data_IF_440562725757
#
_entry.id   IF_440562725757
#
_cell.length_a   1.000
_cell.length_b   1.000
_cell.length_c   1.000
_cell.angle_alpha   90.00
_cell.angle_beta   90.00
_cell.angle_gamma   90.00
#
_symmetry.space_group_name_H-M   'P 1'
#
loop_
_entity.id
_entity.type
_entity.pdbx_description
1 polymer ?
#
# COMPACT_ATOMS: atom_id res chain seq x y z
N UNK A 1 -37.95 -4.23 -2.79
CA UNK A 1 -36.49 -3.81 -1.62
C UNK A 1 -35.72 -3.57 -2.23
N UNK A 2 -35.39 -1.90 -2.60
CA UNK A 2 -34.51 -1.71 -3.03
C UNK A 2 -32.75 -2.44 -2.55
N UNK A 3 -32.59 -3.11 -3.36
CA UNK A 3 -31.45 -3.22 -2.99
C UNK A 3 -30.29 -2.00 -2.67
N UNK A 4 -29.37 -1.71 -1.70
CA UNK A 4 -28.66 -0.76 -1.28
C UNK A 4 -27.55 -1.29 -2.19
N UNK A 5 -27.02 -0.74 -3.26
CA UNK A 5 -25.60 -1.19 -4.08
C UNK A 5 -24.89 -0.75 -2.66
N UNK A 6 -23.69 -1.65 -2.51
CA UNK A 6 -22.70 -1.39 -1.33
C UNK A 6 -21.99 -0.05 -1.93
N UNK A 7 -22.54 1.04 -1.88
CA UNK A 7 -21.92 2.32 -2.43
C UNK A 7 -20.02 1.53 -1.67
N UNK A 8 -19.21 2.31 -2.47
CA UNK A 8 -17.64 1.92 -2.52
C UNK A 8 -17.58 2.80 -1.27
N UNK A 9 -16.85 2.66 -0.46
CA UNK A 9 -16.11 3.60 0.47
C UNK A 9 -15.15 4.63 0.50
N UNK A 10 -15.32 5.91 0.58
CA UNK A 10 -15.23 6.86 0.10
C UNK A 10 -13.54 6.67 -0.46
N UNK A 11 -13.39 6.63 -1.72
CA UNK A 11 -12.06 6.80 -2.39
C UNK A 11 -10.60 7.47 -1.46
N UNK A 12 -9.47 6.67 -1.37
CA UNK A 12 -8.46 7.79 -0.85
C UNK A 12 -8.81 8.90 -1.76
N UNK A 13 -7.60 9.62 -1.37
CA UNK A 13 -7.69 11.91 -1.89
C UNK A 13 -6.91 10.69 -2.71
N UNK A 14 -7.11 11.70 -4.27
CA UNK A 14 -6.24 11.36 -5.38
C UNK A 14 -5.08 12.29 -5.23
N UNK A 15 -4.59 12.92 -4.30
CA UNK A 15 -3.43 13.24 -4.28
C UNK A 15 -2.46 12.30 -3.50
N UNK A 16 -3.25 11.03 -3.07
CA UNK A 16 -2.19 10.25 -2.24
C UNK A 16 -1.50 8.88 -3.78
N UNK A 17 -2.03 9.40 -4.97
CA UNK A 17 -1.68 8.45 -5.79
C UNK A 17 -0.61 9.16 -6.98
N UNK A 18 0.06 8.25 -7.64
CA UNK A 18 1.11 9.29 -8.83
C UNK A 18 0.01 10.07 -9.64
N UNK A 19 0.70 10.12 -10.40
CA UNK A 19 0.33 10.89 -12.07
C UNK A 19 1.53 10.92 -12.54
N UNK A 20 1.02 9.99 -13.57
CA UNK A 20 2.06 9.38 -14.85
C UNK A 20 2.49 10.35 -15.40
N UNK A 21 1.77 12.03 -15.54
CA UNK A 21 1.69 12.83 -16.46
C UNK A 21 2.78 13.76 -16.50
N UNK A 22 3.79 13.76 -15.04
CA UNK A 22 4.67 14.60 -14.67
C UNK A 22 5.99 13.87 -14.71
N UNK A 23 7.15 14.34 -14.63
CA UNK A 23 8.69 14.00 -14.41
C UNK A 23 8.48 14.03 -12.93
N UNK A 24 7.88 14.73 -12.17
CA UNK A 24 7.20 14.87 -11.10
C UNK A 24 6.27 14.21 -10.03
N UNK A 25 5.49 13.85 -10.70
CA UNK A 25 4.19 12.83 -10.93
C UNK A 25 4.49 11.68 -9.28
N UNK A 26 5.94 11.14 -9.14
CA UNK A 26 5.82 9.70 -8.19
C UNK A 26 6.57 10.53 -6.93
N UNK A 27 6.97 11.56 -6.97
CA UNK A 27 7.65 11.96 -5.97
C UNK A 27 6.92 12.38 -4.41
N UNK A 28 6.80 11.95 -3.15
CA UNK A 28 5.93 11.29 -2.17
C UNK A 28 4.77 10.82 -2.27
N UNK A 29 4.45 9.83 -2.83
CA UNK A 29 3.49 9.44 -3.25
C UNK A 29 3.80 7.56 -2.83
N UNK A 30 2.38 6.93 -2.57
CA UNK A 30 2.74 5.84 -1.59
C UNK A 30 3.26 4.77 -2.77
N UNK A 31 4.64 3.85 -1.75
CA UNK A 31 5.31 3.00 -1.87
C UNK A 31 4.28 1.31 -2.01
N UNK A 32 4.46 1.06 -3.29
CA UNK A 32 4.39 -0.53 -3.13
C UNK A 32 5.53 -1.41 -3.01
N UNK A 33 5.98 -1.59 -1.74
CA UNK A 33 7.49 -2.19 -1.30
C UNK A 33 7.20 -3.38 -2.21
N UNK A 34 6.57 -4.24 -2.72
CA UNK A 34 6.36 -5.89 -3.23
C UNK A 34 5.38 -6.31 -3.39
N UNK A 35 5.11 -6.65 -4.83
CA UNK A 35 4.41 -7.33 -5.93
C UNK A 35 4.60 -8.59 -6.30
N UNK A 36 3.59 -9.26 -6.69
CA UNK A 36 3.62 -10.53 -7.30
C UNK A 36 2.66 -10.84 -8.10
N UNK A 37 3.29 -10.17 -9.74
CA UNK A 37 2.07 -10.50 -11.15
C UNK A 37 2.18 -11.60 -11.04
N UNK A 38 0.32 -11.44 -11.86
CA UNK A 38 0.20 -13.14 -12.56
C UNK A 38 0.88 -13.96 -13.29
N UNK A 39 1.21 -15.08 -12.96
CA UNK A 39 2.16 -15.39 -14.37
C UNK A 39 3.83 -15.05 -14.24
N UNK A 40 3.99 -14.35 -13.32
CA UNK A 40 5.58 -14.01 -12.88
C UNK A 40 6.24 -14.67 -11.74
N UNK A 41 7.40 -13.69 -11.16
CA UNK A 41 7.84 -13.62 -9.63
C UNK A 41 7.60 -12.75 -8.75
N UNK A 42 7.76 -13.00 -7.27
CA UNK A 42 8.00 -11.99 -6.47
C UNK A 42 8.59 -10.57 -6.74
N UNK A 43 8.31 -9.37 -7.09
CA UNK A 43 9.17 -8.08 -7.18
C UNK A 43 9.44 -7.48 -6.08
N UNK A 44 10.41 -6.40 -5.45
CA UNK A 44 10.75 -5.80 -4.43
C UNK A 44 11.67 -4.97 -4.78
N UNK A 45 10.98 -3.82 -4.51
CA UNK A 45 12.33 -2.54 -4.28
C UNK A 45 12.08 -2.03 -5.52
N UNK A 46 12.01 -1.40 -6.33
CA UNK A 46 11.75 -1.11 -7.70
C UNK A 46 10.94 -0.15 -7.84
N UNK A 47 10.42 0.81 -6.87
CA UNK A 47 10.09 2.28 -6.85
C UNK A 47 8.73 2.00 -7.40
N UNK A 48 8.06 0.84 -7.33
CA UNK A 48 6.61 0.35 -8.23
C UNK A 48 5.28 1.46 -7.17
N UNK A 49 4.60 2.09 -7.93
CA UNK A 49 3.54 2.87 -6.93
C UNK A 49 2.26 2.65 -7.09
N UNK A 50 1.12 3.11 -6.42
CA UNK A 50 -0.32 3.25 -6.86
C UNK A 50 -0.72 4.44 -7.83
N UNK A 51 -1.53 4.22 -8.72
CA UNK A 51 -1.55 4.51 -9.44
C UNK A 51 -3.41 5.35 -9.40
N UNK A 52 -3.92 4.34 -9.10
CA UNK A 52 -5.73 4.50 -8.65
C UNK A 52 -6.67 3.30 -7.92
N UNK A 53 -7.07 3.77 -7.60
CA UNK A 53 -8.55 2.65 -6.21
C UNK A 53 -9.27 2.12 -7.27
N UNK A 54 -9.60 0.54 -7.50
CA UNK A 54 -10.04 0.08 -8.05
C UNK A 54 -10.91 -0.34 -6.60
N UNK A 55 -10.86 -0.82 -5.85
CA UNK A 55 -11.20 -1.54 -5.19
C UNK A 55 -11.68 -1.13 -3.33
N UNK A 56 -12.08 -1.03 -2.25
CA UNK A 56 -11.15 -1.34 -1.31
C UNK A 56 -10.18 -1.81 -1.26
N UNK A 57 -9.68 -3.21 -1.54
CA UNK A 57 -8.42 -3.89 -1.61
C UNK A 57 -8.36 -3.90 -2.97
N UNK A 58 -8.29 -3.59 -4.22
CA UNK A 58 -7.85 -3.50 -5.23
C UNK A 58 -7.64 -2.09 -6.18
N UNK A 59 -6.10 -2.00 -6.88
CA UNK A 59 -5.89 -1.05 -7.12
C UNK A 59 -4.78 -1.14 -8.32
N UNK A 60 -4.85 -0.54 -8.90
CA UNK A 60 -4.28 0.05 -9.96
C UNK A 60 -2.42 0.34 -10.17
N UNK A 61 -1.80 -0.34 -9.98
CA UNK A 61 -0.50 0.03 -9.44
C UNK A 61 0.91 -0.03 -10.60
N UNK A 62 1.41 1.08 -11.10
CA UNK A 62 2.68 1.16 -11.88
C UNK A 62 3.90 -0.10 -11.52
N UNK A 63 4.21 -0.98 -12.41
CA UNK A 63 5.73 -1.90 -12.31
C UNK A 63 6.76 -0.94 -12.70
N UNK A 64 7.57 -0.69 -11.96
CA UNK A 64 8.54 0.06 -12.11
C UNK A 64 9.32 -1.00 -13.22
N UNK A 65 9.92 -2.29 -13.11
CA UNK A 65 10.72 -3.06 -13.61
C UNK A 65 10.34 -3.41 -15.08
N UNK A 66 8.66 -3.47 -14.98
CA UNK A 66 8.68 -3.98 -16.90
C UNK A 66 7.89 -2.57 -17.63
N UNK A 67 7.99 -1.63 -16.87
CA UNK A 67 7.15 -0.26 -17.08
C UNK A 67 5.80 0.13 -17.18
N UNK A 68 5.32 -1.27 -16.73
CA UNK A 68 3.53 -1.71 -17.43
C UNK A 68 2.47 -1.47 -16.19
N UNK A 69 1.54 -1.42 -16.82
CA UNK A 69 0.17 -1.34 -15.91
C UNK A 69 -0.67 -2.50 -15.07
N UNK A 70 -0.82 -2.52 -13.80
CA UNK A 70 -1.25 -3.78 -13.20
C UNK A 70 -2.63 -3.51 -11.96
N UNK A 71 -3.46 -4.75 -12.29
CA UNK A 71 -4.35 -4.66 -11.13
C UNK A 71 -4.37 -5.58 -10.17
N UNK A 72 -3.49 -5.33 -9.14
CA UNK A 72 -3.20 -6.02 -8.20
C UNK A 72 -4.26 -5.98 -6.50
N UNK A 73 -4.23 -7.26 -6.14
CA UNK A 73 -5.02 -7.18 -4.38
C UNK A 73 -4.02 -6.68 -3.47
N UNK A 74 -4.71 -5.51 -2.94
CA UNK A 74 -3.37 -5.09 -1.52
C UNK A 74 -3.80 -6.17 -0.52
N UNK A 75 -2.29 -6.71 0.24
CA UNK A 75 -2.52 -7.68 1.35
C UNK A 75 -1.29 -7.16 2.00
N UNK A 76 -2.20 -7.18 3.90
CA UNK A 76 -1.39 -6.96 4.43
C UNK A 76 -0.45 -7.77 5.03
N UNK A 77 0.77 -8.46 4.36
CA UNK A 77 1.69 -9.14 4.87
C UNK A 77 2.74 -8.79 4.32
N UNK A 78 4.08 -9.90 4.82
CA UNK A 78 5.66 -9.44 4.60
C UNK A 78 5.78 -10.13 3.25
N UNK A 79 6.26 -9.39 2.34
CA UNK A 79 7.19 -9.55 0.58
C UNK A 79 7.07 -10.90 0.56
N UNK A 80 7.56 -12.01 1.65
CA UNK A 80 7.81 -13.59 0.86
C UNK A 80 6.62 -14.05 1.13
N UNK A 81 5.24 -13.53 1.47
CA UNK A 81 4.29 -14.34 1.56
C UNK A 81 3.07 -13.57 1.04
N UNK A 82 3.80 -12.70 -0.06
CA UNK A 82 2.65 -12.32 -1.52
C UNK A 82 2.47 -13.85 -2.27
N UNK A 83 1.23 -13.82 -2.91
CA UNK A 83 0.72 -14.47 -3.63
C UNK A 83 0.36 -14.08 -4.92
N UNK A 84 0.61 -14.78 -6.03
CA UNK A 84 0.05 -13.91 -7.34
C UNK A 84 -0.78 -13.22 -7.41
N UNK A 85 -1.00 -11.93 -8.07
CA UNK A 85 -1.91 -10.79 -8.51
C UNK A 85 -1.98 -10.07 -6.96
N UNK A 86 -1.20 -10.19 -5.94
CA UNK A 86 -1.00 -9.34 -4.76
C UNK A 86 0.41 -8.10 -4.71
N UNK A 87 -0.04 -7.53 -4.31
CA UNK A 87 0.71 -6.56 -3.47
C UNK A 87 0.83 -5.67 -2.11
N UNK A 88 2.17 -5.81 -1.24
CA UNK A 88 1.82 -5.32 -0.13
C UNK A 88 2.26 -3.75 0.13
N UNK A 89 2.18 -2.94 0.58
CA UNK A 89 2.39 -1.71 1.53
C UNK A 89 2.61 -1.47 2.65
N UNK A 90 3.88 -1.25 3.24
CA UNK A 90 4.43 -1.18 4.53
C UNK A 90 4.13 0.11 5.60
N UNK A 91 4.06 0.15 6.34
CA UNK A 91 3.67 0.68 7.26
C UNK A 91 4.30 1.03 8.57
N UNK A 92 4.91 1.72 9.12
CA UNK A 92 5.59 1.90 9.91
C UNK A 92 5.15 2.44 11.42
N UNK A 93 4.94 1.70 12.76
CA UNK A 93 4.01 2.48 13.70
C UNK A 93 4.96 3.48 14.54
N UNK A 94 4.38 4.06 15.66
CA UNK A 94 4.79 4.67 16.49
C UNK A 94 5.97 4.06 17.37
N UNK A 95 5.71 3.02 17.91
CA UNK A 95 6.49 2.65 18.59
C UNK A 95 7.88 1.35 17.79
N UNK A 96 7.68 1.44 16.31
CA UNK A 96 8.60 1.45 15.55
C UNK A 96 8.46 -0.23 14.99
N UNK A 97 7.52 -0.42 15.17
CA UNK A 97 6.96 -2.07 14.59
C UNK A 97 6.10 -1.57 13.21
N UNK A 98 7.29 -2.65 12.20
CA UNK A 98 6.67 -2.60 11.07
C UNK A 98 5.72 -3.33 10.85
N UNK A 99 4.53 -2.98 10.26
CA UNK A 99 3.21 -3.38 9.98
C UNK A 99 3.02 -3.30 8.28
N UNK A 100 1.49 -3.69 7.94
CA UNK A 100 1.55 -3.93 6.30
C UNK A 100 -0.07 -3.57 6.27
N UNK A 101 -0.14 -2.36 5.46
CA UNK A 101 -1.64 -2.24 5.43
C UNK A 101 -2.88 -3.18 4.63
N UNK A 102 -3.92 -3.25 5.38
CA UNK A 102 -5.22 -4.23 4.91
C UNK A 102 -5.48 -3.33 3.99
N UNK A 103 -6.12 -2.09 4.56
CA UNK A 103 -6.76 -1.11 3.62
C UNK A 103 -6.36 -0.30 4.44
N UNK A 104 -7.21 0.86 3.38
CA UNK A 104 -6.89 2.40 3.06
C UNK A 104 -8.59 2.78 3.72
N UNK A 105 -8.36 3.91 4.41
CA UNK A 105 -9.62 4.61 4.84
C UNK A 105 -9.47 5.82 5.16
N UNK A 106 -9.29 7.16 3.70
CA UNK A 106 -8.93 8.43 3.64
C UNK A 106 -7.53 8.70 4.23
N UNK A 107 -8.21 8.92 5.55
CA UNK A 107 -6.29 9.23 6.44
C UNK A 107 -6.06 8.89 7.60
N UNK A 108 -6.65 6.95 7.37
CA UNK A 108 -6.48 6.19 7.99
C UNK A 108 -5.99 4.69 7.55
N UNK A 109 -5.36 3.67 8.07
CA UNK A 109 -5.11 2.92 7.66
C UNK A 109 -5.00 1.70 8.44
N UNK A 110 -6.15 0.19 8.07
CA UNK A 110 -6.06 -0.94 8.42
C UNK A 110 -4.77 -1.48 8.24
N UNK A 111 -4.04 -1.78 9.75
CA UNK A 111 -2.78 -2.71 9.32
C UNK A 111 -2.87 -4.36 10.13
N UNK A 112 -2.04 -4.82 9.94
CA UNK A 112 -1.25 -5.79 10.58
C UNK A 112 -0.03 -6.31 10.83
N UNK A 113 0.69 -6.72 12.04
CA UNK A 113 2.01 -7.02 11.96
C UNK A 113 2.24 -8.54 12.14
N UNK A 114 3.78 -8.68 11.20
CA UNK A 114 3.81 -9.97 11.53
C UNK A 114 2.60 -10.97 10.97
N UNK A 115 2.39 -10.51 9.70
CA UNK A 115 1.17 -11.32 9.25
C UNK A 115 1.72 -12.21 7.92
N UNK A 116 1.24 -13.53 7.95
CA UNK A 116 2.03 -13.91 6.66
C UNK A 116 0.56 -14.52 5.64
N UNK A 117 -0.30 -14.44 6.53
CA UNK A 117 -1.76 -14.81 6.21
C UNK A 117 -2.98 -13.65 5.35
N UNK A 118 -2.65 -12.45 6.20
CA UNK A 118 -3.19 -11.18 6.01
C UNK A 118 -4.64 -11.02 6.20
N UNK A 119 -5.26 -11.94 7.27
CA UNK A 119 -6.88 -12.01 6.95
C UNK A 119 -6.63 -12.47 8.46
N UNK A 120 -6.43 -13.90 8.99
CA UNK A 120 -6.28 -14.25 10.06
C UNK A 120 -5.21 -14.19 11.08
N UNK A 121 -4.29 -14.33 10.53
CA UNK A 121 -3.06 -14.41 11.80
C UNK A 121 -2.46 -12.38 11.94
N UNK A 122 -1.51 -12.44 12.67
CA UNK A 122 -0.87 -10.95 13.43
C UNK A 122 -2.10 -10.33 14.45
N UNK A 123 -1.23 -9.16 14.89
CA UNK A 123 -2.05 -8.02 15.46
C UNK A 123 -2.78 -7.29 14.62
N UNK A 124 -3.98 -6.87 14.59
CA UNK A 124 -4.62 -5.92 13.56
C UNK A 124 -4.87 -4.64 14.59
N UNK A 125 -4.89 -3.42 14.09
CA UNK A 125 -5.29 -2.27 14.46
C UNK A 125 -5.87 -0.80 13.32
N UNK A 126 -6.14 0.28 13.65
CA UNK A 126 -6.38 1.13 13.23
C UNK A 126 -5.49 2.26 13.48
N UNK A 127 -4.69 3.22 12.63
CA UNK A 127 -3.97 3.98 12.56
C UNK A 127 -4.13 5.14 11.87
N UNK A 128 -3.81 6.60 12.41
CA UNK A 128 -4.06 7.68 11.04
C UNK A 128 -2.68 7.61 10.35
N UNK A 129 -1.87 7.94 9.22
CA UNK A 129 -0.96 7.71 8.67
C UNK A 129 -0.78 9.16 7.84
N UNK A 130 0.81 9.09 8.32
CA UNK A 130 1.42 10.25 7.60
C UNK A 130 2.07 9.40 6.51
N UNK A 131 2.39 10.36 5.24
CA UNK A 131 3.80 9.77 4.26
C UNK A 131 5.15 10.07 4.62
N UNK A 132 6.12 9.43 4.39
CA UNK A 132 7.35 9.07 4.65
C UNK A 132 7.88 10.46 4.12
N UNK A 133 9.22 10.49 4.14
CA UNK A 133 10.32 11.49 3.11
C UNK A 133 11.12 10.72 2.50
N UNK A 134 11.54 11.08 1.40
CA UNK A 134 12.27 10.44 0.78
C UNK A 134 13.93 10.57 0.78
N UNK A 135 13.96 11.98 1.37
CA UNK A 135 15.57 12.55 2.37
C UNK A 135 16.18 10.87 3.25
N UNK A 136 15.05 9.78 3.64
CA UNK A 136 15.94 8.84 4.56
C UNK A 136 15.62 7.80 3.60
N UNK A 137 16.90 7.14 2.91
CA UNK A 137 16.59 6.46 2.47
C UNK A 137 16.08 4.90 3.35
N UNK A 138 15.10 4.41 2.39
CA UNK A 138 14.70 3.00 2.56
C UNK A 138 13.96 2.73 3.54
N UNK A 139 13.59 3.86 4.73
CA UNK A 139 12.78 3.44 5.81
C UNK A 139 12.32 5.07 6.81
N UNK A 140 11.04 4.61 6.58
CA UNK A 140 10.33 5.94 7.18
C UNK A 140 10.10 5.56 8.54
N UNK A 141 10.45 7.04 9.24
CA UNK A 141 11.10 7.20 10.36
C UNK A 141 9.49 7.02 11.13
N UNK A 142 9.66 6.56 12.78
CA UNK A 142 8.26 6.72 13.71
C UNK A 142 7.81 8.41 13.36
N UNK A 143 6.45 8.63 13.52
CA UNK A 143 6.14 9.29 14.46
C UNK A 143 4.87 9.03 15.00
N UNK A 144 4.94 9.95 16.54
CA UNK A 144 4.12 9.88 17.54
C UNK A 144 2.73 9.70 17.13
N UNK A 145 1.75 8.40 17.72
CA UNK A 145 0.65 8.32 17.18
C UNK A 145 0.25 8.18 15.92
N UNK A 146 0.93 7.89 14.96
CA UNK A 146 0.46 7.78 13.52
C UNK A 146 1.60 6.51 12.91
N UNK A 147 1.44 6.05 11.97
CA UNK A 147 1.80 5.69 11.45
C UNK A 147 2.60 5.76 9.74
N UNK A 148 3.69 5.46 9.68
CA UNK A 148 4.08 6.15 8.71
C UNK A 148 4.21 5.41 7.08
N UNK A 149 3.95 5.06 5.93
CA UNK A 149 4.10 4.91 5.22
C UNK A 149 4.78 5.42 4.34
N UNK A 150 5.99 4.22 3.56
CA UNK A 150 6.82 4.65 2.55
C UNK A 150 6.32 5.15 1.46
N UNK A 151 7.16 6.30 0.84
CA UNK A 151 6.97 6.86 -0.51
C UNK A 151 8.52 6.56 -1.59
N UNK A 152 7.90 6.53 -2.63
CA UNK A 152 8.84 6.86 -3.55
C UNK A 152 9.34 8.26 -3.51
#
# INVERSE_FOLDING_TARGET
PKQRRKQMGRPLNKSRFSDLTTPEGTAGKIEVIAYYPTGGSLQQNDNSFIISQRSSRRFKIHQQNDSSDAVLNLRAVAPASLAEGQFCVRVILDDSTVAYVEKFYNNTVHYRVNSTNGFTDGTSGWVKYSLGSEAAGADSTPVSGQGVIDVI
#
